data_IF_192435637082
#
_entry.id   IF_192435637082
#
_cell.length_a   1.000
_cell.length_b   1.000
_cell.length_c   1.000
_cell.angle_alpha   90.00
_cell.angle_beta   90.00
_cell.angle_gamma   90.00
#
_symmetry.space_group_name_H-M   'P 1'
#
loop_
_entity.id
_entity.type
_entity.pdbx_description
1 polymer ?
#
# COMPACT_ATOMS: atom_id res chain seq x y z
N UNK A 1 -7.06 -9.39 -20.80
CA UNK A 1 -7.05 -9.09 -19.12
C UNK A 1 -7.41 -7.51 -18.76
N UNK A 2 -8.16 -7.77 -17.77
CA UNK A 2 -8.32 -5.92 -17.64
C UNK A 2 -7.66 -4.95 -17.16
N UNK A 3 -7.19 -4.42 -17.64
CA UNK A 3 -6.26 -3.64 -16.87
C UNK A 3 -5.72 -3.39 -15.39
N UNK A 4 -6.88 -3.51 -14.62
CA UNK A 4 -6.78 -3.51 -13.28
C UNK A 4 -5.92 -4.98 -12.83
N UNK A 5 -6.29 -5.90 -13.60
CA UNK A 5 -5.50 -7.66 -13.21
C UNK A 5 -3.97 -7.41 -13.35
N UNK A 6 -3.81 -6.81 -14.24
CA UNK A 6 -2.61 -6.29 -14.63
C UNK A 6 -1.82 -5.29 -13.63
N UNK A 7 -2.21 -4.55 -13.29
CA UNK A 7 -2.14 -3.36 -12.31
C UNK A 7 -1.99 -4.46 -11.08
N UNK A 8 -2.41 -5.03 -10.66
CA UNK A 8 -2.79 -6.01 -9.18
C UNK A 8 -1.08 -7.05 -9.21
N UNK A 9 -0.80 -7.83 -10.61
CA UNK A 9 -0.13 -8.46 -10.90
C UNK A 9 1.23 -7.63 -11.04
N UNK A 10 1.18 -6.26 -11.25
CA UNK A 10 2.54 -5.51 -11.24
C UNK A 10 2.81 -4.79 -9.72
N UNK A 11 1.93 -5.14 -8.92
CA UNK A 11 2.21 -4.62 -7.48
C UNK A 11 2.69 -6.04 -6.94
N UNK A 12 1.84 -6.78 -6.72
CA UNK A 12 2.52 -8.58 -6.27
C UNK A 12 3.84 -8.73 -6.47
N UNK A 13 4.21 -8.47 -7.62
CA UNK A 13 5.75 -8.32 -8.24
C UNK A 13 6.83 -7.73 -7.55
N UNK A 14 6.02 -6.44 -7.29
CA UNK A 14 6.78 -5.69 -6.69
C UNK A 14 7.10 -6.04 -4.95
N UNK A 15 6.07 -6.58 -4.32
CA UNK A 15 6.39 -7.21 -2.58
C UNK A 15 7.21 -8.22 -3.15
N UNK A 16 7.27 -9.62 -4.15
CA UNK A 16 7.60 -10.60 -4.24
C UNK A 16 8.73 -10.30 -4.18
N UNK A 17 9.43 -9.24 -4.87
CA UNK A 17 11.10 -9.32 -5.51
C UNK A 17 11.86 -8.36 -3.80
N UNK A 18 11.15 -7.18 -3.63
CA UNK A 18 11.25 -6.47 -2.94
C UNK A 18 10.02 -6.32 -1.36
N UNK A 19 10.38 -7.05 -0.42
CA UNK A 19 8.93 -7.00 0.45
C UNK A 19 8.63 -5.69 1.26
N UNK A 20 10.16 -5.14 1.70
CA UNK A 20 10.28 -3.64 2.24
C UNK A 20 9.39 -3.06 1.67
N UNK A 21 10.36 -2.04 0.42
CA UNK A 21 9.96 -0.76 -0.42
C UNK A 21 8.49 -1.38 -1.42
N UNK A 22 8.34 -2.63 -1.23
CA UNK A 22 7.34 -3.01 -2.23
C UNK A 22 6.61 -3.50 -1.07
N UNK A 23 6.02 -3.38 0.05
CA UNK A 23 5.00 -3.54 0.96
C UNK A 23 5.18 -1.68 1.70
N UNK A 24 5.94 -1.11 1.52
CA UNK A 24 5.42 0.16 1.41
C UNK A 24 4.55 0.99 0.53
N UNK A 25 5.34 0.68 -0.59
CA UNK A 25 4.82 1.18 -1.91
C UNK A 25 3.06 0.79 -2.07
N UNK A 26 3.20 -0.41 -2.09
CA UNK A 26 1.53 -1.09 -1.96
C UNK A 26 0.49 -0.16 -0.93
N UNK A 27 0.79 -0.02 0.19
CA UNK A 27 0.46 0.24 1.18
C UNK A 27 -0.12 2.07 0.98
N UNK A 28 0.88 2.78 0.53
CA UNK A 28 1.10 3.81 -0.27
C UNK A 28 -0.07 4.35 -0.91
N UNK A 29 -0.12 3.01 -2.04
CA UNK A 29 -0.94 3.44 -3.10
C UNK A 29 -2.28 2.68 -2.41
N UNK A 30 -2.65 1.91 -2.12
CA UNK A 30 -3.95 1.14 -1.27
C UNK A 30 -4.34 2.53 -0.41
N UNK A 31 -3.70 3.33 0.20
CA UNK A 31 -4.48 4.27 1.05
C UNK A 31 -4.68 5.44 -0.03
N UNK A 32 -3.72 6.24 -1.06
CA UNK A 32 -4.18 6.92 -1.62
C UNK A 32 -5.17 6.83 -2.52
N UNK A 33 -5.54 5.27 -3.39
CA UNK A 33 -6.54 5.07 -4.43
C UNK A 33 -6.74 3.18 -3.57
N UNK A 34 -7.92 3.11 -3.11
CA UNK A 34 -8.36 2.16 -2.65
C UNK A 34 -8.60 1.36 -3.96
N UNK A 35 -8.68 0.99 -4.81
CA UNK A 35 -8.93 -0.44 -5.58
C UNK A 35 -8.16 -1.01 -5.72
N UNK A 36 -7.30 -1.52 -4.55
CA UNK A 36 -6.37 -2.16 -4.15
C UNK A 36 -7.13 -3.07 -3.21
N UNK A 37 -7.00 -4.04 -2.82
CA UNK A 37 -7.56 -5.07 -1.72
C UNK A 37 -6.54 -5.11 -0.94
N UNK A 38 -6.44 -4.90 0.40
CA UNK A 38 -5.55 -5.07 1.35
C UNK A 38 -5.22 -6.16 1.71
N UNK A 39 -6.46 -7.51 1.58
CA UNK A 39 -6.34 -8.95 2.20
C UNK A 39 -5.11 -9.57 1.16
N UNK A 40 -4.85 -8.97 0.28
CA UNK A 40 -3.68 -8.86 -1.43
C UNK A 40 -2.22 -8.92 -0.51
N UNK A 41 -2.13 -7.54 0.09
CA UNK A 41 -0.92 -7.13 -0.02
C UNK A 41 -0.08 -8.02 1.39
N UNK A 42 -0.49 -7.69 2.36
CA UNK A 42 -0.32 -8.34 3.59
C UNK A 42 0.11 -9.74 3.68
N UNK A 43 -0.78 -10.24 3.81
CA UNK A 43 -0.87 -12.11 3.42
C UNK A 43 0.12 -12.38 2.33
N UNK A 44 0.68 -11.84 1.50
CA UNK A 44 1.58 -12.16 0.41
C UNK A 44 2.41 -11.99 0.73
N UNK A 45 2.67 -10.49 1.57
CA UNK A 45 4.24 -10.21 2.24
C UNK A 45 4.41 -11.54 3.42
N UNK A 46 3.81 -11.66 4.22
CA UNK A 46 3.78 -12.94 5.15
C UNK A 46 3.95 -14.12 4.43
N UNK A 47 3.31 -14.40 3.34
CA UNK A 47 4.05 -15.62 2.46
C UNK A 47 5.28 -15.87 2.01
N UNK A 48 5.58 -14.59 1.69
CA UNK A 48 7.04 -13.62 0.86
C UNK A 48 8.26 -14.07 2.27
N UNK A 49 7.96 -13.89 3.06
CA UNK A 49 8.86 -14.13 4.44
C UNK A 49 8.73 -15.74 4.74
N UNK A 50 7.88 -16.38 4.56
CA UNK A 50 7.68 -18.04 4.72
C UNK A 50 8.53 -18.47 4.01
N UNK A 51 8.29 -17.99 2.98
CA UNK A 51 8.99 -18.88 1.57
C UNK A 51 10.56 -18.63 1.67
N UNK A 52 10.82 -17.36 2.07
CA UNK A 52 12.48 -16.96 1.88
C UNK A 52 13.02 -17.55 3.26
N UNK A 53 12.69 -18.07 4.42
CA UNK A 53 12.82 -18.85 5.17
C UNK A 53 13.06 -17.57 6.78
N UNK A 54 12.31 -16.25 6.25
CA UNK A 54 13.07 -14.89 7.08
C UNK A 54 12.74 -15.29 8.17
N UNK A 55 13.37 -14.74 9.70
CA UNK A 55 12.79 -14.27 10.57
C UNK A 55 11.73 -13.70 11.10
N UNK A 56 11.08 -13.88 12.32
CA UNK A 56 9.88 -13.21 12.84
C UNK A 56 9.87 -11.87 13.10
N UNK A 57 10.97 -11.33 13.30
CA UNK A 57 11.26 -10.00 13.30
C UNK A 57 11.06 -9.29 11.84
N UNK A 58 11.06 -9.93 10.27
CA UNK A 58 10.68 -9.56 9.02
C UNK A 58 9.42 -9.04 9.30
N UNK A 59 8.41 -9.79 10.06
CA UNK A 59 7.22 -9.90 10.14
C UNK A 59 6.83 -8.55 10.57
N UNK A 60 6.95 -7.90 11.79
CA UNK A 60 7.29 -6.53 12.20
C UNK A 60 7.45 -5.43 11.86
N UNK A 61 8.95 -5.73 10.97
CA UNK A 61 9.46 -4.89 10.06
C UNK A 61 8.16 -4.62 8.70
N UNK A 62 8.70 -5.55 8.11
CA UNK A 62 7.18 -5.22 6.76
C UNK A 62 6.11 -4.78 7.64
N UNK A 63 5.54 -4.99 8.41
CA UNK A 63 4.34 -4.34 9.19
C UNK A 63 4.39 -2.95 9.57
N UNK A 64 5.39 -2.72 10.31
CA UNK A 64 5.82 -1.05 10.40
C UNK A 64 6.41 -0.43 9.20
N UNK A 65 6.61 -1.19 8.10
CA UNK A 65 6.67 -0.63 6.78
C UNK A 65 5.92 -0.12 6.13
N UNK A 66 4.92 -1.18 6.02
CA UNK A 66 3.79 -0.46 5.72
C UNK A 66 2.46 0.22 6.25
N UNK A 67 2.87 0.44 7.74
CA UNK A 67 2.17 1.32 8.69
C UNK A 67 2.70 2.51 8.43
N UNK A 68 3.94 3.17 8.00
CA UNK A 68 4.56 4.05 7.23
C UNK A 68 4.17 4.70 5.94
N UNK A 69 4.23 3.71 5.12
CA UNK A 69 3.32 3.45 3.93
C UNK A 69 2.15 3.95 3.63
N UNK A 70 0.98 3.83 4.39
CA UNK A 70 -0.55 3.94 4.84
C UNK A 70 -0.37 5.40 5.74
N UNK A 71 0.47 6.05 6.46
CA UNK A 71 0.83 7.04 7.09
C UNK A 71 1.21 8.11 6.15
N UNK A 72 2.24 7.33 5.34
CA UNK A 72 2.25 8.88 4.05
C UNK A 72 0.79 9.07 3.41
N UNK A 73 0.98 7.84 2.38
CA UNK A 73 -0.75 7.74 1.98
C UNK A 73 -1.82 8.88 2.55
N UNK A 74 -1.96 8.81 3.90
CA UNK A 74 -3.20 9.48 4.30
C UNK A 74 -2.77 11.25 4.74
N UNK A 75 -1.18 11.23 4.53
CA UNK A 75 -0.78 12.56 4.63
C UNK A 75 -0.46 13.20 3.30
N UNK A 76 -0.69 12.68 2.47
CA UNK A 76 -1.07 13.21 1.09
C UNK A 76 -2.17 13.53 0.84
N UNK A 77 -3.39 12.67 1.26
CA UNK A 77 -4.70 12.72 0.79
C UNK A 77 -5.08 14.15 1.87
N UNK A 78 -4.82 14.04 3.29
CA UNK A 78 -4.25 15.51 4.03
C UNK A 78 -4.49 17.04 3.28
N UNK A 79 -3.06 16.43 2.74
CA UNK A 79 -2.21 18.20 2.22
C UNK A 79 -3.28 18.50 1.06
N UNK A 80 -3.63 17.31 -0.19
CA UNK A 80 -4.84 17.48 -1.18
C UNK A 80 -6.05 17.79 -0.38
N UNK A 81 -6.83 17.60 0.05
CA UNK A 81 -7.85 18.06 1.29
C UNK A 81 -7.88 19.38 1.69
N UNK A 82 -6.55 19.34 2.44
CA UNK A 82 -6.38 20.86 3.23
C UNK A 82 -6.20 22.04 2.23
N UNK A 83 -5.49 21.72 0.78
CA UNK A 83 -5.76 22.95 0.22
C UNK A 83 -6.75 22.87 -0.74
N UNK A 84 -7.45 21.93 -1.51
CA UNK A 84 -8.90 22.38 -1.67
C UNK A 84 -10.24 23.15 -0.56
N UNK A 85 -10.02 22.89 0.87
CA UNK A 85 -10.38 23.70 1.39
C UNK A 85 -12.01 23.52 1.21
N UNK A 86 -12.36 24.02 2.43
CA UNK A 86 -14.34 24.11 2.13
C UNK A 86 -14.76 24.51 0.84
N UNK A 87 -14.16 25.53 -0.12
CA UNK A 87 -14.78 25.72 -1.54
C UNK A 87 -14.48 24.87 -2.04
N UNK A 88 -13.73 23.85 -1.94
CA UNK A 88 -13.58 22.44 -3.02
C UNK A 88 -14.39 21.36 -2.99
N UNK A 89 -15.10 21.08 -1.47
CA UNK A 89 -15.69 20.23 -1.04
C UNK A 89 -17.07 20.80 -1.52
N UNK A 90 -17.35 21.48 -1.15
CA UNK A 90 -18.97 22.35 -1.24
C UNK A 90 -19.39 22.45 -3.04
N UNK A 91 -18.53 22.44 -3.69
CA UNK A 91 -18.38 22.68 -5.73
C UNK A 91 -18.53 21.41 -5.94
N UNK A 92 -17.84 20.33 -5.53
CA UNK A 92 -17.62 18.64 -5.95
C UNK A 92 -17.73 17.33 -5.21
N UNK A 93 -18.69 17.59 -3.98
CA UNK A 93 -19.77 16.58 -3.49
C UNK A 93 -21.13 17.50 -3.07
#
# INVERSE_FOLDING_TARGET
MSEIDSFIQWIVSLVSQNIYPGVFLAALMETVFPPIPSEVVFPLAGYSILKNEMNVFHVVGVGITGGCGATAGAFVIYIISKRLGRIGLIKYL
#
